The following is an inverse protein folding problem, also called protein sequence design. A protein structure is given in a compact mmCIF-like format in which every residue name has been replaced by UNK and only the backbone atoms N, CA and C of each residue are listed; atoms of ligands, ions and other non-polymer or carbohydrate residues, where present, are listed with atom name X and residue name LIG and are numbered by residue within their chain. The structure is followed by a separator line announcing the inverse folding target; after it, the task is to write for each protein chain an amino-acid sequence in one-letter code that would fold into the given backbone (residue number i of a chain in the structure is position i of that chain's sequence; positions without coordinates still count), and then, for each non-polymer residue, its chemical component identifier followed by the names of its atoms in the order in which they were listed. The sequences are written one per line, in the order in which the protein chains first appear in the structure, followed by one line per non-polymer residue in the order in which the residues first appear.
data_IF_444186798228
#
_entry.id   IF_444186798228
#
_cell.length_a   1.000
_cell.length_b   1.000
_cell.length_c   1.000
_cell.angle_alpha   90.00
_cell.angle_beta   90.00
_cell.angle_gamma   90.00
#
_symmetry.space_group_name_H-M   'P 1'
#
loop_
_entity.id
_entity.type
_entity.pdbx_description
1 polymer ?
#
# COMPACT_ATOMS: atom_id res chain seq x y z
N UNK A 1 3.12 -12.78 -13.09
CA UNK A 1 3.79 -11.65 -13.21
C UNK A 1 2.90 -10.80 -12.21
N UNK A 2 3.92 -10.17 -11.56
CA UNK A 2 3.37 -8.87 -10.75
C UNK A 2 3.06 -7.86 -11.68
N UNK A 3 1.94 -7.07 -11.79
CA UNK A 3 1.43 -6.20 -12.31
C UNK A 3 1.35 -4.86 -11.64
N UNK A 4 2.50 -4.46 -11.29
CA UNK A 4 2.50 -3.33 -10.24
C UNK A 4 2.13 -1.85 -10.81
N UNK A 5 0.93 -1.54 -10.37
CA UNK A 5 0.23 -0.16 -11.13
C UNK A 5 1.39 1.06 -10.92
N UNK A 6 1.40 1.36 -11.56
CA UNK A 6 1.95 2.97 -11.06
C UNK A 6 0.73 3.95 -11.46
N UNK A 7 0.74 5.01 -10.25
CA UNK A 7 -0.60 5.74 -10.08
C UNK A 7 -0.28 6.59 -9.30
N UNK A 8 -0.88 8.01 -8.72
CA UNK A 8 -1.09 8.44 -7.85
C UNK A 8 -1.01 7.90 -6.39
N UNK A 9 -0.65 8.70 -5.27
CA UNK A 9 -0.63 8.01 -3.73
C UNK A 9 -1.88 8.31 -3.50
N UNK A 10 -3.43 8.48 -3.68
CA UNK A 10 -4.32 8.18 -3.09
C UNK A 10 -4.89 7.07 -3.81
N UNK A 11 -4.49 6.42 -5.54
CA UNK A 11 -4.84 5.15 -5.82
C UNK A 11 -3.92 4.70 -5.56
N UNK A 12 -3.12 4.76 -5.01
CA UNK A 12 -2.06 2.98 -4.51
C UNK A 12 -2.98 2.85 -3.30
N UNK A 13 -3.76 3.41 -2.11
CA UNK A 13 -4.22 3.34 -1.42
C UNK A 13 -5.88 2.44 -1.92
N UNK A 14 -6.37 2.76 -3.11
CA UNK A 14 -7.18 2.23 -3.23
C UNK A 14 -6.59 1.17 -3.89
N UNK A 15 -6.23 0.70 -4.40
CA UNK A 15 -5.78 -0.54 -4.90
C UNK A 15 -5.31 -1.28 -3.91
N UNK A 16 -4.90 -1.16 -2.77
CA UNK A 16 -4.38 -1.98 -1.48
C UNK A 16 -5.65 -2.19 -1.15
N UNK A 17 -6.48 -1.33 -1.13
CA UNK A 17 -8.03 -1.57 -0.26
C UNK A 17 -8.25 -2.68 -1.63
N UNK A 18 -8.51 -2.75 -2.83
CA UNK A 18 -8.43 -3.68 -3.46
C UNK A 18 -7.91 -5.18 -3.72
N UNK A 19 -6.87 -5.15 -2.31
CA UNK A 19 -6.10 -6.37 -2.47
C UNK A 19 -4.99 -6.31 -3.98
N UNK A 20 -4.84 -4.99 -4.51
CA UNK A 20 -3.71 -4.84 -5.84
C UNK A 20 -2.69 -4.68 -5.16
N UNK A 21 -1.63 -4.99 -6.16
CA UNK A 21 -0.48 -3.83 -6.25
C UNK A 21 -0.32 -3.34 -6.86
N UNK A 22 0.28 -2.05 -5.95
CA UNK A 22 0.60 -0.64 -6.94
C UNK A 22 1.67 0.29 -6.03
N UNK A 23 2.15 1.73 -6.94
CA UNK A 23 2.94 1.77 -6.55
C UNK A 23 2.69 3.82 -7.00
N UNK A 24 3.24 4.83 -6.30
CA UNK A 24 3.21 5.76 -6.62
C UNK A 24 4.11 6.34 -7.72
N UNK A 25 4.41 7.53 -8.39
CA UNK A 25 5.21 7.61 -9.44
C UNK A 25 6.64 7.92 -9.11
N UNK A 26 6.66 8.17 -7.29
CA UNK A 26 8.06 8.74 -7.09
C UNK A 26 8.47 6.89 -6.03
N UNK A 27 7.85 6.35 -6.18
CA UNK A 27 8.33 4.65 -5.70
C UNK A 27 8.48 4.93 -3.76
N UNK A 28 8.18 6.06 -3.48
CA UNK A 28 7.63 6.22 -1.96
C UNK A 28 6.40 5.62 -1.22
N UNK A 29 5.60 5.28 -1.90
CA UNK A 29 4.13 4.67 -1.20
C UNK A 29 3.94 3.82 -2.89
N UNK A 30 4.07 2.50 -2.34
CA UNK A 30 3.33 1.71 -2.51
C UNK A 30 2.47 0.44 -1.73
N UNK A 31 2.05 -0.45 -2.38
CA UNK A 31 1.81 -1.31 -1.62
C UNK A 31 1.72 -3.03 -2.45
N UNK A 32 2.22 -3.99 -2.05
CA UNK A 32 2.01 -5.37 -1.92
C UNK A 32 1.93 -6.57 -1.39
N UNK A 33 1.10 -7.69 -1.74
CA UNK A 33 0.85 -8.89 -0.64
C UNK A 33 -0.31 -8.26 0.13
N UNK A 34 -0.77 -7.20 0.05
CA UNK A 34 -1.43 -7.05 1.10
C UNK A 34 -1.34 -6.37 2.31
N UNK A 35 0.19 -5.30 2.19
CA UNK A 35 0.73 -4.63 3.01
C UNK A 35 1.03 -3.52 2.14
N UNK A 36 0.57 -2.06 3.06
CA UNK A 36 0.73 -1.14 2.74
C UNK A 36 2.12 -0.13 3.08
N UNK A 37 3.25 0.34 2.31
CA UNK A 37 4.33 0.57 2.68
C UNK A 37 4.60 2.12 2.07
N UNK A 38 5.18 3.00 2.95
CA UNK A 38 5.48 4.11 3.00
C UNK A 38 6.82 4.57 3.14
N UNK A 39 7.78 4.86 2.28
CA UNK A 39 9.00 5.58 2.38
C UNK A 39 9.88 3.99 3.76
N UNK A 40 9.72 2.91 2.89
CA UNK A 40 10.24 2.12 3.34
C UNK A 40 9.98 1.19 4.91
N UNK A 41 8.46 1.63 5.16
CA UNK A 41 7.66 1.48 6.53
C UNK A 41 6.69 1.16 6.38
N UNK A 42 6.30 0.01 7.24
CA UNK A 42 4.90 -0.80 6.95
C UNK A 42 4.13 -0.51 7.51
N UNK A 43 2.92 0.32 6.81
CA UNK A 43 1.84 1.75 7.73
C UNK A 43 0.67 0.72 7.35
N UNK A 44 0.55 -0.54 6.80
CA UNK A 44 -0.89 -0.81 7.23
C UNK A 44 -0.90 -2.04 6.33
N UNK A 45 -1.77 -3.32 7.18
CA UNK A 45 -1.91 -4.41 6.23
C UNK A 45 -3.39 -4.98 6.10
N UNK A 46 -3.09 -5.25 4.74
CA UNK A 46 -4.83 -5.67 4.51
C UNK A 46 -5.55 -7.20 5.09
N UNK A 47 -6.39 -7.55 5.44
CA UNK A 47 -6.80 -9.06 6.35
C UNK A 47 -7.87 -9.42 5.68
N UNK A 48 -8.31 -10.98 5.87
CA UNK A 48 -9.49 -11.18 5.61
C UNK A 48 -10.89 -10.50 6.46
N UNK A 49 -10.18 -9.99 7.77
CA UNK A 49 -11.16 -9.20 8.40
C UNK A 49 -11.19 -7.89 8.40
N UNK A 50 -10.61 -7.54 7.35
CA UNK A 50 -10.69 -5.60 6.48
C UNK A 50 -9.53 -5.00 6.76
N UNK A 51 -9.11 -4.16 6.66
CA UNK A 51 -8.01 -3.13 6.72
C UNK A 51 -7.40 -2.85 7.87
N UNK A 52 -6.29 -3.39 8.26
CA UNK A 52 -5.25 -2.37 9.86
C UNK A 52 -4.57 -1.64 9.74
N UNK A 53 -4.37 -0.49 10.06
CA UNK A 53 -3.55 0.32 9.75
C UNK A 53 -2.71 0.41 11.38
N UNK A 54 -1.08 -0.15 10.78
CA UNK A 54 -0.33 0.01 12.05
C UNK A 54 0.16 0.84 12.55
N UNK A 55 0.21 1.13 13.47
CA UNK A 55 0.34 2.15 14.33
C UNK A 55 2.01 2.66 14.24
N UNK A 56 2.83 2.17 14.14
CA UNK A 56 4.03 2.71 14.38
C UNK A 56 4.04 3.83 12.91
N UNK A 57 3.67 4.21 12.80
CA UNK A 57 3.98 5.22 11.54
C UNK A 57 3.63 6.34 12.59
N UNK A 58 4.78 6.70 12.94
CA UNK A 58 4.93 8.16 13.24
C UNK A 58 5.56 9.17 12.81
N UNK A 59 5.38 10.45 12.42
CA UNK A 59 5.98 11.42 11.92
C UNK A 59 7.41 11.87 12.72
#
# INVERSE_FOLDING_TARGET
MSDTKITDDYSVVLEWKAGKNARNITGTLWCKDNVLWSQGVKIGVRTDMGVCVVGDYTT
#
